data_IF_773956671081
#
_entry.id   IF_773956671081
#
_cell.length_a   1.000
_cell.length_b   1.000
_cell.length_c   1.000
_cell.angle_alpha   90.00
_cell.angle_beta   90.00
_cell.angle_gamma   90.00
#
_symmetry.space_group_name_H-M   'P 1'
#
loop_
_entity.id
_entity.type
_entity.pdbx_description
1 polymer ?
#
# COMPACT_ATOMS: atom_id res chain seq x y z
N UNK A 1 -31.93 26.46 9.80
CA UNK A 1 -32.78 25.61 9.45
C UNK A 1 -32.43 24.62 9.97
N UNK A 2 -34.07 23.87 11.37
CA UNK A 2 -33.58 22.74 11.68
C UNK A 2 -34.08 21.99 10.86
N UNK A 3 -33.52 20.72 10.24
CA UNK A 3 -33.50 19.52 9.24
C UNK A 3 -33.91 18.16 10.23
N UNK A 4 -34.68 17.27 9.81
CA UNK A 4 -35.13 16.60 10.29
C UNK A 4 -34.58 15.12 10.88
N UNK A 5 -35.04 14.69 11.59
CA UNK A 5 -34.09 13.30 11.87
C UNK A 5 -34.34 12.17 11.03
N UNK A 6 -33.88 11.42 10.60
CA UNK A 6 -33.46 10.42 9.63
C UNK A 6 -32.48 9.25 10.40
N UNK A 7 -33.12 8.35 10.52
CA UNK A 7 -32.55 6.86 11.21
C UNK A 7 -32.88 5.75 9.77
N UNK A 8 -31.68 5.60 9.00
CA UNK A 8 -31.10 4.41 8.29
C UNK A 8 -30.09 3.75 9.22
N UNK A 9 -30.28 2.32 9.36
CA UNK A 9 -29.88 1.29 10.31
C UNK A 9 -29.59 0.88 9.05
N UNK A 10 -28.06 0.33 8.92
CA UNK A 10 -27.53 -0.64 7.60
C UNK A 10 -26.74 -1.48 8.54
N UNK A 11 -26.82 -2.34 8.70
CA UNK A 11 -26.68 -3.65 9.38
C UNK A 11 -25.85 -4.51 7.84
N UNK A 12 -24.72 -4.92 8.27
CA UNK A 12 -24.31 -6.12 7.97
C UNK A 12 -23.46 -7.03 8.70
N UNK A 13 -24.06 -7.98 9.16
CA UNK A 13 -23.79 -9.43 9.91
C UNK A 13 -22.75 -10.18 9.16
N UNK A 14 -21.19 -10.57 9.34
CA UNK A 14 -20.85 -11.96 9.26
C UNK A 14 -20.22 -12.56 10.35
N UNK A 15 -20.98 -13.25 11.20
CA UNK A 15 -21.10 -14.26 12.33
C UNK A 15 -19.35 -15.56 12.26
N UNK A 16 -18.70 -15.39 13.16
CA UNK A 16 -18.10 -16.81 13.12
C UNK A 16 -17.40 -16.60 14.66
N UNK A 17 -17.44 -17.13 15.66
CA UNK A 17 -16.19 -17.61 16.71
C UNK A 17 -16.90 -16.62 18.21
N UNK A 18 -17.34 -17.42 18.90
CA UNK A 18 -17.36 -17.06 20.30
C UNK A 18 -16.02 -16.68 21.09
N UNK A 19 -15.97 -15.72 21.30
CA UNK A 19 -15.77 -14.42 21.81
C UNK A 19 -16.89 -13.48 22.11
N UNK A 20 -16.78 -13.09 23.69
CA UNK A 20 -18.01 -11.66 23.49
C UNK A 20 -17.19 -10.97 22.61
N UNK A 21 -17.83 -10.70 21.41
CA UNK A 21 -17.40 -10.13 20.11
C UNK A 21 -18.15 -8.87 20.53
N UNK A 22 -17.54 -7.42 20.88
CA UNK A 22 -18.45 -6.20 20.67
C UNK A 22 -18.73 -6.27 18.89
N UNK A 23 -20.31 -5.59 19.08
CA UNK A 23 -20.72 -4.93 17.95
C UNK A 23 -20.06 -4.57 17.07
N UNK A 24 -20.37 -5.03 15.64
CA UNK A 24 -19.57 -4.30 14.83
C UNK A 24 -19.62 -2.75 14.78
N UNK A 25 -18.55 -2.36 14.37
CA UNK A 25 -19.65 -0.44 14.41
C UNK A 25 -20.40 -0.08 13.55
N UNK A 26 -21.38 0.88 14.29
CA UNK A 26 -22.51 1.55 13.50
C UNK A 26 -22.74 2.63 13.74
N UNK A 27 -23.70 3.88 12.88
CA UNK A 27 -23.35 5.16 12.98
C UNK A 27 -24.94 5.49 13.35
N UNK A 28 -25.12 6.10 14.57
CA UNK A 28 -26.82 6.95 14.78
C UNK A 28 -26.93 8.43 14.93
N UNK A 29 -27.93 8.76 15.26
CA UNK A 29 -28.42 9.92 15.52
C UNK A 29 -27.01 11.50 14.02
N UNK A 30 -27.46 10.99 12.84
CA UNK A 30 -26.89 11.97 12.17
C UNK A 30 -27.40 13.34 11.93
N UNK A 31 -26.80 14.27 12.48
CA UNK A 31 -27.35 15.65 12.45
C UNK A 31 -26.38 16.78 11.40
N UNK A 32 -26.63 17.68 10.82
CA UNK A 32 -26.04 18.62 10.43
C UNK A 32 -26.32 19.70 10.40
N UNK A 33 -25.41 20.73 10.78
CA UNK A 33 -26.22 22.49 10.43
C UNK A 33 -24.60 23.12 10.41
N UNK A 34 -25.17 24.07 9.36
CA UNK A 34 -24.01 25.05 8.93
C UNK A 34 -24.03 26.71 9.07
N UNK A 35 -22.89 26.93 9.87
CA UNK A 35 -22.69 28.41 9.95
C UNK A 35 -23.10 29.37 9.16
N UNK A 36 -23.96 30.51 9.52
CA UNK A 36 -24.84 31.09 8.24
C UNK A 36 -23.85 32.12 8.07
N UNK A 37 -22.68 32.13 9.13
CA UNK A 37 -21.31 33.59 8.68
C UNK A 37 -20.20 32.92 7.99
N UNK A 38 -19.46 31.97 8.59
CA UNK A 38 -18.38 31.03 8.23
C UNK A 38 -18.82 29.82 7.19
N UNK A 39 -19.72 29.62 6.62
CA UNK A 39 -20.63 28.61 6.12
C UNK A 39 -19.92 27.67 6.14
N UNK A 40 -18.85 27.50 6.94
CA UNK A 40 -19.23 26.13 7.55
C UNK A 40 -19.93 25.17 8.21
N UNK A 41 -19.86 23.87 7.78
CA UNK A 41 -20.86 22.33 7.98
C UNK A 41 -20.21 21.71 9.29
N UNK A 42 -21.21 21.59 10.18
CA UNK A 42 -20.91 20.71 11.43
C UNK A 42 -21.48 19.78 11.02
N UNK A 43 -21.40 18.37 11.06
CA UNK A 43 -22.06 17.28 11.64
C UNK A 43 -21.86 16.39 12.76
N UNK A 44 -22.47 16.06 13.09
CA UNK A 44 -22.37 15.20 14.39
C UNK A 44 -23.65 13.92 14.32
N UNK A 45 -22.44 12.79 14.92
CA UNK A 45 -23.12 11.46 14.98
C UNK A 45 -22.35 11.02 16.15
N UNK A 46 -23.42 9.52 16.80
CA UNK A 46 -22.91 8.55 17.68
C UNK A 46 -22.75 7.63 16.72
N UNK A 47 -21.22 7.16 17.26
CA UNK A 47 -20.37 5.97 16.70
C UNK A 47 -20.53 5.40 18.31
N UNK A 48 -21.41 4.10 18.03
CA UNK A 48 -21.75 2.26 18.74
C UNK A 48 -21.07 1.54 18.45
N UNK A 49 -20.85 0.60 18.83
CA UNK A 49 -20.13 -0.97 18.34
C UNK A 49 -18.52 -0.34 18.94
N UNK A 50 -17.81 -1.38 18.33
CA UNK A 50 -16.51 -1.34 17.78
C UNK A 50 -15.63 -0.05 17.69
N UNK A 51 -14.67 0.81 17.81
CA UNK A 51 -14.22 1.60 17.06
C UNK A 51 -14.26 1.13 15.42
N UNK A 52 -13.77 2.49 14.62
CA UNK A 52 -14.65 2.33 13.27
C UNK A 52 -13.61 3.63 12.64
N UNK A 53 -13.64 3.21 11.22
CA UNK A 53 -13.47 4.77 10.32
C UNK A 53 -14.60 5.17 9.95
N UNK A 54 -15.15 6.37 10.14
CA UNK A 54 -16.52 6.47 9.44
C UNK A 54 -15.85 7.93 8.22
N UNK A 55 -16.47 7.43 7.16
CA UNK A 55 -16.45 8.69 5.95
C UNK A 55 -17.81 9.49 5.98
N UNK A 56 -17.84 10.89 5.71
CA UNK A 56 -18.65 11.45 5.13
C UNK A 56 -18.73 11.18 3.58
N UNK A 57 -20.36 11.81 3.59
CA UNK A 57 -21.08 11.92 2.31
C UNK A 57 -22.18 12.78 2.32
N UNK A 58 -22.28 14.30 1.23
CA UNK A 58 -23.23 15.20 1.36
C UNK A 58 -24.46 14.59 0.46
N UNK A 59 -25.57 15.12 0.35
CA UNK A 59 -26.63 14.32 -0.57
C UNK A 59 -27.33 15.47 -0.53
N UNK A 60 -27.77 15.73 -2.31
CA UNK A 60 -29.32 16.78 -1.99
C UNK A 60 -29.96 15.85 -3.23
N UNK A 61 -31.21 15.99 -2.79
CA UNK A 61 -32.49 14.80 -3.29
C UNK A 61 -31.81 13.47 -3.39
N UNK A 62 -31.47 13.06 -2.29
CA UNK A 62 -31.07 11.31 -2.29
C UNK A 62 -29.04 11.37 -2.94
N UNK A 63 -28.67 12.20 -3.46
CA UNK A 63 -27.86 12.03 -4.90
C UNK A 63 -26.87 12.59 -4.12
N UNK A 64 -25.55 12.03 -4.20
CA UNK A 64 -24.39 11.85 -2.85
C UNK A 64 -23.60 13.29 -4.19
N UNK A 65 -23.46 14.45 -3.72
CA UNK A 65 -22.67 15.97 -4.27
C UNK A 65 -21.35 15.32 -4.62
N UNK A 66 -20.67 14.03 -4.64
CA UNK A 66 -19.83 14.06 -5.10
C UNK A 66 -18.16 13.92 -4.36
N UNK A 67 -17.01 12.86 -4.06
CA UNK A 67 -16.28 13.05 -2.72
C UNK A 67 -14.90 14.03 -2.98
N UNK A 68 -15.02 14.78 -4.69
CA UNK A 68 -14.21 15.46 -4.79
C UNK A 68 -14.33 17.05 -4.01
N UNK A 69 -15.89 16.97 -4.00
CA UNK A 69 -16.46 18.01 -3.23
C UNK A 69 -16.42 18.19 -1.54
N UNK A 70 -16.05 16.98 -1.36
CA UNK A 70 -15.78 16.64 0.40
C UNK A 70 -14.38 17.09 1.02
N UNK A 71 -13.45 17.19 -0.35
CA UNK A 71 -12.14 17.25 0.17
C UNK A 71 -11.87 18.31 1.57
N UNK A 72 -10.82 18.10 2.09
CA UNK A 72 -10.60 18.81 3.16
C UNK A 72 -11.48 18.59 4.30
N UNK A 73 -12.91 17.88 4.24
CA UNK A 73 -13.55 17.90 5.73
C UNK A 73 -12.23 16.49 6.82
N UNK A 74 -12.75 17.91 8.38
CA UNK A 74 -12.03 16.91 9.69
C UNK A 74 -12.34 16.76 10.32
N UNK A 75 -12.21 15.94 11.20
CA UNK A 75 -12.07 16.40 12.83
C UNK A 75 -12.18 14.52 12.98
N UNK A 76 -14.05 13.79 13.51
CA UNK A 76 -13.71 12.92 13.59
C UNK A 76 -14.06 11.62 12.40
N UNK A 77 -13.42 12.07 11.28
CA UNK A 77 -13.47 11.22 10.09
C UNK A 77 -12.32 10.69 9.43
N UNK A 78 -11.95 10.13 8.44
CA UNK A 78 -11.10 9.10 7.60
C UNK A 78 -9.58 8.97 8.56
N UNK A 79 -10.61 8.50 9.51
CA UNK A 79 -9.65 7.96 10.68
C UNK A 79 -10.06 6.95 11.27
N UNK A 80 -9.26 6.13 12.62
CA UNK A 80 -10.16 5.12 13.41
C UNK A 80 -10.60 5.87 15.07
N UNK A 81 -11.64 6.12 14.61
CA UNK A 81 -12.29 7.00 15.62
C UNK A 81 -12.96 5.99 16.70
N UNK A 82 -12.44 5.99 18.37
CA UNK A 82 -13.19 5.05 19.03
C UNK A 82 -14.65 5.73 19.32
N UNK A 83 -15.44 4.32 19.81
CA UNK A 83 -16.95 4.42 20.27
C UNK A 83 -16.25 4.63 21.33
N UNK A 84 -17.76 5.15 22.22
CA UNK A 84 -18.36 5.36 23.32
C UNK A 84 -19.23 6.46 23.53
N UNK A 85 -19.43 6.98 25.11
CA UNK A 85 -20.58 7.85 25.00
C UNK A 85 -20.06 9.19 24.28
N UNK A 86 -20.75 9.77 23.64
CA UNK A 86 -20.47 11.15 23.15
C UNK A 86 -20.47 11.11 21.92
N UNK A 87 -20.99 12.38 21.25
CA UNK A 87 -20.87 12.77 20.05
C UNK A 87 -19.91 13.20 19.55
N UNK A 88 -19.75 12.42 18.23
CA UNK A 88 -18.61 12.72 17.31
C UNK A 88 -18.93 13.66 16.57
N UNK A 89 -17.71 14.51 15.74
CA UNK A 89 -17.87 15.68 14.95
C UNK A 89 -17.34 15.56 13.81
N UNK A 90 -17.47 16.22 12.76
CA UNK A 90 -17.13 16.48 11.59
C UNK A 90 -17.42 18.13 10.86
N UNK A 91 -16.47 18.51 10.35
CA UNK A 91 -16.67 19.90 9.90
C UNK A 91 -15.91 19.67 8.19
N UNK A 92 -16.56 20.47 7.36
CA UNK A 92 -16.46 20.91 6.01
C UNK A 92 -16.72 21.94 5.74
N UNK A 93 -15.58 22.30 5.08
CA UNK A 93 -15.73 23.72 4.55
C UNK A 93 -16.28 23.83 3.08
N UNK A 94 -17.30 23.94 2.37
CA UNK A 94 -17.81 24.17 1.57
C UNK A 94 -17.32 24.84 0.26
N UNK A 95 -17.12 26.27 0.62
CA UNK A 95 -16.81 27.60 0.29
C UNK A 95 -15.17 27.32 -0.31
N UNK A 96 -13.88 26.12 0.48
CA UNK A 96 -12.53 26.01 0.10
C UNK A 96 -12.97 24.64 -0.96
N UNK A 97 -13.66 23.60 -0.57
CA UNK A 97 -14.29 22.36 -1.66
C UNK A 97 -14.75 22.41 -2.44
N UNK A 98 -15.81 23.03 -2.44
CA UNK A 98 -16.80 23.04 -3.64
C UNK A 98 -17.10 24.92 -3.94
N UNK A 99 -16.08 25.78 -4.76
CA UNK A 99 -16.57 27.23 -4.44
C UNK A 99 -17.58 27.62 -5.59
N UNK A 100 -18.55 28.51 -4.74
CA UNK A 100 -19.77 28.92 -5.89
C UNK A 100 -20.84 28.23 -6.01
N UNK A 101 -20.96 27.25 -5.25
CA UNK A 101 -22.05 26.39 -5.24
C UNK A 101 -23.03 26.30 -3.59
N UNK A 102 -24.59 25.96 -3.91
CA UNK A 102 -24.90 26.57 -2.81
C UNK A 102 -26.27 25.47 -2.92
N UNK A 103 -26.86 24.69 -1.69
CA UNK A 103 -27.15 23.44 -1.76
C UNK A 103 -28.83 24.08 -0.77
N UNK A 104 -29.96 24.28 -2.42
CA UNK A 104 -31.22 24.87 -1.63
C UNK A 104 -32.26 23.91 -1.08
N UNK A 105 -32.21 22.80 -0.83
CA UNK A 105 -33.03 21.83 -0.35
C UNK A 105 -32.83 20.73 -0.18
N UNK A 106 -33.61 19.52 0.44
CA UNK A 106 -33.02 17.98 0.47
C UNK A 106 -31.92 17.71 0.48
N UNK A 107 -31.39 18.85 1.67
CA UNK A 107 -29.43 18.54 1.98
C UNK A 107 -29.70 17.27 3.08
N UNK A 108 -29.09 16.33 2.83
CA UNK A 108 -28.80 15.26 3.89
C UNK A 108 -27.16 14.88 4.43
N UNK A 109 -26.87 14.96 5.14
CA UNK A 109 -25.35 14.27 5.93
C UNK A 109 -25.82 12.40 5.62
N UNK A 110 -24.75 11.89 5.15
CA UNK A 110 -24.52 10.66 5.91
C UNK A 110 -23.25 9.93 6.27
N UNK A 111 -22.76 9.51 7.04
CA UNK A 111 -21.80 9.26 7.49
C UNK A 111 -21.86 7.62 7.82
N UNK A 112 -21.02 6.81 7.13
CA UNK A 112 -20.96 5.65 7.06
C UNK A 112 -19.46 5.25 7.73
N UNK A 113 -19.32 4.19 8.18
CA UNK A 113 -18.33 3.42 8.84
C UNK A 113 -17.53 2.24 8.57
N UNK A 114 -16.22 2.27 8.36
CA UNK A 114 -15.74 0.49 8.18
C UNK A 114 -15.18 0.38 9.57
N UNK A 115 -15.27 -1.15 9.92
CA UNK A 115 -14.38 -1.78 11.16
C UNK A 115 -13.41 -1.66 10.62
N UNK A 116 -12.72 -1.62 12.24
CA UNK A 116 -11.16 -1.62 12.24
C UNK A 116 -10.14 -2.46 11.66
N UNK A 117 -10.26 -3.81 11.70
CA UNK A 117 -10.24 -4.71 10.63
C UNK A 117 -10.14 -4.71 8.97
N UNK A 118 -11.35 -4.11 8.99
CA UNK A 118 -11.31 -3.78 7.38
C UNK A 118 -11.58 -2.33 7.08
N UNK A 119 -10.53 -2.00 7.18
CA UNK A 119 -10.82 -0.49 6.96
C UNK A 119 -11.08 -0.28 5.29
N UNK A 120 -11.09 1.25 4.93
CA UNK A 120 -11.53 1.47 3.58
C UNK A 120 -10.55 1.17 2.62
N UNK A 121 -10.17 0.92 1.68
CA UNK A 121 -9.75 0.53 0.29
C UNK A 121 -8.32 1.31 0.29
N UNK A 122 -8.45 2.21 0.70
CA UNK A 122 -7.04 3.41 0.39
C UNK A 122 -6.61 4.16 1.46
N UNK A 123 -5.57 4.02 2.11
CA UNK A 123 -4.69 4.60 3.29
C UNK A 123 -3.61 5.49 3.18
N UNK A 124 -3.80 6.66 3.56
CA UNK A 124 -2.83 7.36 3.77
C UNK A 124 -1.91 8.00 4.95
N UNK A 125 -0.66 7.90 4.82
CA UNK A 125 0.08 8.20 6.00
C UNK A 125 0.49 9.49 5.88
N UNK A 126 0.48 10.55 6.75
CA UNK A 126 1.15 12.07 7.17
C UNK A 126 2.42 11.83 7.51
N UNK A 127 3.60 12.25 6.79
CA UNK A 127 4.96 11.83 7.25
C UNK A 127 5.20 12.95 7.87
N UNK A 128 4.82 14.31 8.16
CA UNK A 128 5.26 15.55 8.52
C UNK A 128 5.14 15.47 10.28
N UNK A 129 6.45 16.14 10.32
CA UNK A 129 6.43 15.80 12.32
C UNK A 129 5.23 16.28 13.13
N UNK A 130 4.25 16.89 12.46
CA UNK A 130 3.49 17.46 13.17
C UNK A 130 2.26 16.18 13.67
N UNK A 131 2.70 15.07 12.96
CA UNK A 131 1.79 13.99 13.06
C UNK A 131 2.04 12.61 14.11
N UNK A 132 3.25 13.17 14.27
CA UNK A 132 4.39 11.82 14.90
C UNK A 132 3.44 11.53 16.31
N UNK A 133 2.87 10.16 16.18
CA UNK A 133 2.50 9.66 17.10
C UNK A 133 1.24 9.79 17.61
N UNK A 134 0.42 10.13 16.35
CA UNK A 134 -0.70 10.99 16.15
C UNK A 134 -2.08 9.99 15.78
N UNK A 135 -3.30 9.68 16.24
CA UNK A 135 -4.51 8.70 15.56
C UNK A 135 -4.62 9.49 14.32
N UNK A 136 -4.12 10.26 13.69
CA UNK A 136 -4.50 11.12 12.44
C UNK A 136 -3.52 11.17 11.02
N UNK A 137 -2.25 10.36 12.12
CA UNK A 137 -1.03 10.47 11.19
C UNK A 137 -1.56 9.04 10.01
N UNK A 138 -2.64 8.51 10.16
CA UNK A 138 -3.01 7.69 9.36
C UNK A 138 -4.35 7.98 8.78
N UNK A 139 -4.84 8.48 7.76
CA UNK A 139 -5.97 8.67 6.95
C UNK A 139 -6.88 7.47 6.07
N UNK A 140 -7.71 7.29 6.25
CA UNK A 140 -8.32 6.32 5.26
C UNK A 140 -9.54 6.71 4.26
N UNK A 141 -9.54 6.07 3.13
CA UNK A 141 -10.39 6.45 1.78
C UNK A 141 -10.89 5.47 0.87
N UNK A 142 -12.24 5.87 0.77
CA UNK A 142 -12.82 4.51 -0.02
C UNK A 142 -12.56 4.48 -1.45
N UNK A 143 -11.85 5.57 -1.74
CA UNK A 143 -10.95 4.79 -3.04
C UNK A 143 -9.88 5.87 -3.73
N UNK A 144 -9.28 5.76 -4.48
CA UNK A 144 -8.29 6.93 -4.94
C UNK A 144 -8.70 8.18 -5.91
N UNK A 145 -10.37 8.18 -6.24
CA UNK A 145 -10.82 9.55 -6.33
C UNK A 145 -11.33 10.37 -5.11
N UNK A 146 -11.46 9.57 -3.77
CA UNK A 146 -11.61 9.99 -2.40
C UNK A 146 -10.32 11.04 -1.96
N UNK A 147 -8.81 10.60 -2.59
CA UNK A 147 -8.01 11.29 -1.96
C UNK A 147 -7.78 12.78 -2.52
N UNK A 148 -7.30 13.13 -0.96
CA UNK A 148 -7.61 14.87 -0.94
C UNK A 148 -6.76 15.45 -1.71
N UNK A 149 -5.61 14.87 -2.89
CA UNK A 149 -4.82 15.62 -3.98
C UNK A 149 -5.05 15.16 -5.09
N UNK A 150 -6.46 14.44 -5.43
CA UNK A 150 -6.85 13.86 -6.38
C UNK A 150 -6.83 12.51 -6.98
N UNK A 151 -5.19 12.53 -7.42
CA UNK A 151 -5.44 10.55 -7.86
C UNK A 151 -3.99 10.54 -7.00
N UNK A 152 -4.05 9.05 -6.65
CA UNK A 152 -2.83 8.14 -6.42
C UNK A 152 -1.67 8.86 -6.90
N UNK A 153 -2.00 8.99 -8.51
CA UNK A 153 -0.58 9.63 -9.11
C UNK A 153 0.41 10.94 -9.14
N UNK A 154 -0.24 11.45 -7.71
CA UNK A 154 -0.38 13.14 -7.76
C UNK A 154 0.82 12.75 -6.93
N UNK A 155 2.51 13.62 -6.79
CA UNK A 155 3.22 14.12 -6.48
C UNK A 155 3.30 14.23 -5.42
N UNK A 156 1.98 14.77 -4.31
CA UNK A 156 2.34 14.64 -2.88
C UNK A 156 2.53 13.51 -2.31
N UNK A 157 2.23 12.13 -2.89
CA UNK A 157 2.10 10.87 -2.17
C UNK A 157 3.83 10.69 -2.64
N UNK A 158 4.60 10.91 -3.50
CA UNK A 158 5.65 10.85 -3.82
C UNK A 158 6.68 11.64 -3.18
N UNK A 159 6.40 12.39 -2.31
CA UNK A 159 7.12 13.59 -1.60
C UNK A 159 7.08 13.31 0.05
N UNK A 160 8.26 13.98 0.92
CA UNK A 160 8.41 13.20 2.43
C UNK A 160 7.33 13.60 3.03
N UNK A 161 5.94 14.51 2.17
CA UNK A 161 4.67 14.71 3.14
C UNK A 161 3.73 13.40 3.77
N UNK A 162 3.58 12.44 2.32
CA UNK A 162 2.84 11.97 2.13
C UNK A 162 3.08 10.42 1.76
N UNK A 163 2.36 8.85 2.38
CA UNK A 163 2.53 7.72 1.27
C UNK A 163 0.98 7.00 1.01
N UNK A 164 0.85 6.77 -0.13
CA UNK A 164 -0.46 6.31 -0.27
C UNK A 164 -0.06 4.69 -0.24
N UNK A 165 -1.34 4.11 0.28
CA UNK A 165 -1.07 2.57 0.02
C UNK A 165 -2.39 2.05 -0.22
N UNK A 166 -2.72 1.34 -0.76
CA UNK A 166 -3.38 0.33 -1.33
C UNK A 166 -4.01 -0.98 -0.63
N UNK A 167 -5.49 -1.13 -0.42
CA UNK A 167 -5.79 -2.41 0.31
C UNK A 167 -5.68 -3.79 -0.27
N UNK A 168 -4.94 -4.82 0.48
CA UNK A 168 -5.13 -5.79 -0.89
C UNK A 168 -6.21 -6.89 -0.78
N UNK A 169 -7.20 -6.98 -1.00
CA UNK A 169 -8.43 -8.16 -0.87
C UNK A 169 -7.89 -9.72 -0.90
N UNK A 170 -7.08 -9.70 -0.16
CA UNK A 170 -6.28 -11.15 0.15
C UNK A 170 -7.02 -12.03 1.11
N UNK A 171 -7.85 -11.92 2.12
CA UNK A 171 -8.10 -12.95 3.06
C UNK A 171 -9.42 -13.83 2.16
N UNK A 172 -8.49 -14.96 2.61
CA UNK A 172 -8.78 -16.45 2.32
C UNK A 172 -9.12 -16.66 0.92
N UNK A 173 -8.38 -16.26 0.09
CA UNK A 173 -8.23 -16.72 -1.04
C UNK A 173 -6.92 -17.44 -1.45
N UNK A 174 -7.59 -18.60 -2.02
CA UNK A 174 -6.74 -19.73 -2.19
C UNK A 174 -5.97 -19.49 -3.92
N UNK A 175 -4.49 -19.35 -3.75
CA UNK A 175 -4.05 -19.23 -5.07
C UNK A 175 -2.92 -19.86 -5.56
N UNK A 176 -2.32 -19.23 -6.57
CA UNK A 176 -1.21 -20.19 -6.89
C UNK A 176 0.24 -19.53 -6.80
N UNK A 177 1.18 -19.67 -6.08
CA UNK A 177 2.14 -19.04 -5.85
C UNK A 177 3.46 -19.35 -6.49
N UNK A 178 4.10 -19.20 -7.33
CA UNK A 178 5.68 -19.24 -8.32
C UNK A 178 5.09 -19.64 -9.47
N UNK A 179 5.83 -20.16 -10.75
CA UNK A 179 5.41 -20.22 -12.04
C UNK A 179 5.40 -21.58 -12.26
N UNK A 180 4.39 -21.91 -13.31
CA UNK A 180 4.02 -23.44 -14.06
C UNK A 180 5.81 -23.53 -14.39
N UNK A 181 5.43 -25.28 -14.79
CA UNK A 181 7.02 -25.70 -15.29
C UNK A 181 6.77 -25.18 -16.78
N UNK A 182 5.83 -24.58 -17.78
CA UNK A 182 5.54 -24.24 -19.32
C UNK A 182 5.70 -22.94 -19.18
N UNK A 183 6.26 -21.94 -18.17
CA UNK A 183 7.15 -20.74 -18.08
C UNK A 183 8.09 -20.91 -18.43
N UNK A 184 8.32 -19.92 -19.86
CA UNK A 184 9.69 -19.63 -19.86
C UNK A 184 10.93 -18.72 -18.73
N UNK A 185 12.15 -19.23 -18.84
CA UNK A 185 12.83 -18.61 -18.27
C UNK A 185 12.93 -19.05 -16.35
N UNK A 186 11.70 -20.12 -16.34
CA UNK A 186 11.44 -20.54 -14.98
C UNK A 186 12.94 -20.61 -14.34
N UNK A 187 12.59 -20.19 -12.74
CA UNK A 187 13.88 -21.06 -12.10
C UNK A 187 13.71 -22.07 -11.49
N UNK A 188 14.49 -23.04 -11.01
CA UNK A 188 13.89 -23.70 -10.18
C UNK A 188 13.45 -23.55 -8.60
N UNK A 189 13.96 -22.18 -8.01
CA UNK A 189 13.16 -21.58 -6.71
C UNK A 189 11.81 -21.16 -7.11
N UNK A 190 11.13 -21.68 -8.13
CA UNK A 190 10.01 -20.91 -8.50
C UNK A 190 8.82 -21.76 -8.50
N UNK A 191 8.79 -22.69 -7.42
CA UNK A 191 8.30 -23.98 -7.60
C UNK A 191 6.53 -23.71 -7.56
N UNK A 192 5.88 -23.87 -8.09
CA UNK A 192 3.95 -23.80 -8.01
C UNK A 192 3.77 -24.30 -7.09
N UNK A 193 3.23 -23.57 -6.35
CA UNK A 193 2.18 -24.28 -5.25
C UNK A 193 0.92 -23.41 -4.77
N UNK A 194 0.40 -24.04 -3.71
CA UNK A 194 -1.44 -23.65 -3.35
C UNK A 194 -0.40 -22.39 -2.19
N UNK A 195 -1.32 -21.55 -1.93
CA UNK A 195 -0.94 -20.64 -1.00
C UNK A 195 -2.55 -19.74 -0.44
N UNK A 196 -2.71 -19.20 1.01
CA UNK A 196 -3.95 -18.54 1.18
C UNK A 196 -3.16 -17.23 2.26
N UNK A 197 -3.13 -16.52 1.75
CA UNK A 197 -3.36 -15.07 2.70
C UNK A 197 -4.54 -14.71 3.87
N UNK A 198 -4.77 -15.36 5.13
CA UNK A 198 -5.91 -15.02 6.11
C UNK A 198 -6.41 -13.88 6.19
N UNK A 199 -5.65 -12.55 6.03
CA UNK A 199 -6.01 -11.32 5.67
C UNK A 199 -5.32 -10.50 5.22
N UNK A 200 -6.56 -9.51 4.99
CA UNK A 200 -5.90 -8.55 3.88
C UNK A 200 -4.65 -7.79 4.71
N UNK A 201 -4.15 -6.71 3.47
CA UNK A 201 -3.20 -5.95 4.12
C UNK A 201 -3.17 -5.08 3.09
N UNK A 202 -2.63 -3.43 3.85
CA UNK A 202 -2.00 -3.04 2.69
C UNK A 202 -0.65 -2.76 2.31
N UNK A 203 -0.36 -2.28 0.97
CA UNK A 203 0.63 -2.04 0.26
C UNK A 203 1.44 -0.89 -0.32
N UNK A 204 2.32 -0.34 -0.19
CA UNK A 204 2.63 0.98 -0.69
C UNK A 204 2.31 1.21 -2.39
N UNK A 205 1.53 2.13 -2.50
CA UNK A 205 0.87 2.51 -4.12
C UNK A 205 2.30 1.97 -5.02
N UNK A 206 3.53 2.94 -4.24
CA UNK A 206 4.33 3.06 -4.79
C UNK A 206 5.69 2.63 -4.18
N UNK A 207 6.74 2.35 -4.94
CA UNK A 207 8.26 1.75 -4.35
C UNK A 207 8.57 3.04 -3.11
N UNK A 208 9.08 3.35 -2.05
CA UNK A 208 10.01 4.38 -1.39
C UNK A 208 10.45 5.21 -2.08
N UNK A 209 9.72 6.47 -1.75
CA UNK A 209 11.03 7.31 -2.37
C UNK A 209 12.16 7.67 -1.60
N UNK A 210 13.29 8.31 -2.32
CA UNK A 210 14.66 9.27 -1.81
C UNK A 210 14.01 10.13 -0.89
N UNK A 211 12.73 10.99 -1.24
CA UNK A 211 12.67 12.14 -0.30
C UNK A 211 11.55 11.11 1.36
N UNK A 212 11.18 10.67 0.93
CA UNK A 212 10.47 9.85 1.92
C UNK A 212 11.12 9.05 2.70
N UNK A 213 12.51 8.21 2.30
CA UNK A 213 13.85 7.53 2.95
C UNK A 213 14.85 8.25 4.13
N UNK A 214 14.81 9.61 2.86
CA UNK A 214 15.66 10.68 3.91
C UNK A 214 14.52 11.74 4.74
N UNK A 215 13.47 11.41 4.90
CA UNK A 215 12.47 11.94 6.01
C UNK A 215 12.30 11.84 7.46
N UNK A 216 12.89 10.30 7.37
CA UNK A 216 13.07 9.56 8.49
C UNK A 216 14.67 9.12 8.82
N UNK A 217 15.16 9.14 7.54
CA UNK A 217 16.92 8.51 7.87
C UNK A 217 17.51 9.91 7.69
N UNK A 218 17.36 10.69 7.63
CA UNK A 218 18.43 11.98 7.50
C UNK A 218 18.84 12.42 6.22
N UNK A 219 19.27 11.17 5.53
CA UNK A 219 19.89 11.39 4.55
C UNK A 219 19.45 9.42 3.34
N UNK A 220 19.83 10.12 2.23
CA UNK A 220 20.47 8.78 1.39
C UNK A 220 21.42 8.27 0.65
N UNK A 221 21.65 7.19 0.53
CA UNK A 221 22.71 6.39 -0.58
C UNK A 221 22.76 6.28 -2.30
N UNK A 222 21.38 6.89 -2.43
CA UNK A 222 21.12 6.57 -3.79
C UNK A 222 22.09 7.29 -5.11
N UNK A 223 21.78 6.64 -6.05
CA UNK A 223 22.93 6.97 -7.35
C UNK A 223 22.33 7.57 -8.16
N UNK A 224 21.05 8.21 -7.89
CA UNK A 224 20.26 8.82 -8.93
C UNK A 224 19.44 9.90 -8.37
N UNK A 225 19.89 10.59 -7.82
CA UNK A 225 19.57 11.90 -6.56
C UNK A 225 18.92 13.09 -7.86
N UNK A 226 17.71 13.03 -8.78
CA UNK A 226 17.36 13.69 -9.20
C UNK A 226 16.27 13.82 -9.56
N UNK A 227 15.11 14.43 -10.03
CA UNK A 227 13.46 14.88 -10.43
C UNK A 227 13.30 14.59 -8.56
N UNK A 228 13.29 15.58 -8.22
CA UNK A 228 13.15 16.16 -6.82
C UNK A 228 13.09 15.38 -5.79
N UNK A 229 13.74 14.00 -6.20
CA UNK A 229 14.51 12.80 -5.04
C UNK A 229 12.76 11.95 -5.14
N UNK A 230 12.13 12.16 -6.35
CA UNK A 230 10.74 11.40 -6.50
C UNK A 230 11.08 9.64 -6.84
N UNK A 231 12.06 9.56 -7.65
CA UNK A 231 12.68 8.26 -7.59
C UNK A 231 12.51 7.27 -6.48
N UNK A 232 12.52 5.80 -6.52
CA UNK A 232 12.91 4.73 -5.85
C UNK A 232 14.15 5.16 -4.86
N UNK A 233 13.89 5.03 -3.29
CA UNK A 233 15.33 4.94 -3.01
C UNK A 233 16.00 3.96 -3.29
N UNK A 234 17.14 4.06 -3.46
CA UNK A 234 17.99 2.58 -3.95
C UNK A 234 19.66 2.74 -2.84
N UNK A 235 20.01 1.58 -3.41
CA UNK A 235 21.29 1.26 -2.92
C UNK A 235 20.98 1.23 -1.28
N UNK A 236 20.53 0.67 -0.64
CA UNK A 236 20.06 0.54 0.91
C UNK A 236 20.10 -0.85 0.75
N UNK A 237 20.48 -1.33 1.85
CA UNK A 237 20.64 -2.55 2.40
C UNK A 237 19.17 -3.58 3.12
N UNK A 238 18.78 -4.36 3.28
CA UNK A 238 17.36 -4.82 4.00
C UNK A 238 18.02 -4.79 5.57
N UNK A 239 19.28 -5.03 6.00
CA UNK A 239 19.71 -4.34 7.24
C UNK A 239 19.90 -2.50 7.61
N UNK A 240 19.54 -1.94 6.61
CA UNK A 240 19.70 -0.49 6.87
C UNK A 240 17.83 -0.39 6.77
N UNK A 241 17.05 -0.73 6.09
CA UNK A 241 15.65 -0.79 5.55
C UNK A 241 15.37 -1.23 6.89
N UNK A 242 15.06 -2.08 7.69
CA UNK A 242 14.24 -3.13 8.83
C UNK A 242 15.44 -2.92 9.90
N UNK A 243 16.44 -2.52 9.98
CA UNK A 243 17.54 -2.94 11.15
C UNK A 243 18.07 -3.63 11.41
N UNK A 244 19.68 -3.36 11.83
CA UNK A 244 20.41 -4.54 11.48
C UNK A 244 19.89 -5.61 12.98
N UNK A 245 19.77 -5.41 13.75
CA UNK A 245 19.08 -6.28 15.20
C UNK A 245 17.65 -6.64 14.92
N UNK A 246 17.31 -6.26 13.70
CA UNK A 246 15.81 -6.59 13.41
C UNK A 246 16.13 -8.49 13.20
N UNK A 247 14.70 -9.17 13.92
CA UNK A 247 14.87 -10.37 13.95
C UNK A 247 13.42 -11.09 13.06
N UNK A 248 14.09 -11.58 12.10
CA UNK A 248 12.65 -12.04 10.73
C UNK A 248 12.57 -13.68 11.93
N UNK A 249 11.25 -13.68 12.47
CA UNK A 249 10.73 -14.77 13.23
C UNK A 249 10.91 -16.04 12.28
N UNK A 250 10.47 -17.25 13.07
CA UNK A 250 10.28 -18.32 12.66
C UNK A 250 8.67 -18.72 11.79
N UNK A 251 7.82 -19.84 11.90
CA UNK A 251 7.26 -20.20 10.95
C UNK A 251 5.87 -19.33 11.26
N UNK A 252 5.15 -18.41 12.07
CA UNK A 252 4.19 -18.24 12.06
C UNK A 252 4.19 -16.47 11.79
N UNK A 253 2.98 -16.10 11.55
CA UNK A 253 2.67 -14.54 10.62
C UNK A 253 2.68 -13.71 12.27
N UNK A 254 2.38 -14.36 13.33
CA UNK A 254 2.22 -12.87 14.54
C UNK A 254 4.02 -13.03 14.73
N UNK A 255 4.70 -14.00 14.75
CA UNK A 255 5.45 -13.89 15.08
C UNK A 255 6.14 -12.86 13.55
N UNK A 256 6.16 -13.56 12.25
CA UNK A 256 6.38 -12.15 11.29
C UNK A 256 7.02 -10.59 11.12
N UNK A 257 5.93 -10.32 12.21
CA UNK A 257 6.05 -8.60 12.27
C UNK A 257 6.63 -8.88 13.56
N UNK A 258 7.78 -9.37 14.02
CA UNK A 258 8.25 -9.31 15.46
C UNK A 258 8.76 -7.68 15.45
N UNK A 259 9.81 -7.98 15.99
CA UNK A 259 10.87 -6.97 16.84
C UNK A 259 11.34 -6.52 15.32
N UNK A 260 11.11 -4.94 14.88
CA UNK A 260 11.93 -4.18 13.71
C UNK A 260 12.96 -3.24 14.61
N UNK A 261 14.24 -2.99 13.86
CA UNK A 261 14.51 -2.21 15.15
C UNK A 261 14.78 -0.96 14.75
N UNK A 262 14.76 -0.09 16.23
CA UNK A 262 14.19 1.43 15.67
C UNK A 262 15.06 2.33 14.69
N UNK A 263 16.45 1.90 14.72
CA UNK A 263 17.50 2.49 14.40
C UNK A 263 16.94 2.29 12.54
N UNK A 264 16.36 1.30 12.05
CA UNK A 264 16.14 1.50 10.45
C UNK A 264 15.02 2.31 10.22
N UNK A 265 14.60 2.10 8.99
CA UNK A 265 13.54 3.18 8.64
C UNK A 265 12.02 2.35 9.00
N UNK A 266 11.71 1.56 8.85
CA UNK A 266 10.62 0.65 9.23
C UNK A 266 10.45 1.08 10.59
N UNK A 267 11.54 0.79 11.61
CA UNK A 267 11.30 1.27 12.68
C UNK A 267 10.78 2.43 13.25
N UNK A 268 11.36 3.61 12.56
CA UNK A 268 11.11 5.25 12.50
C UNK A 268 9.92 5.45 12.00
N UNK A 269 9.01 4.55 10.93
CA UNK A 269 7.92 4.69 10.61
C UNK A 269 7.00 4.18 11.47
N UNK A 270 7.22 3.03 12.14
CA UNK A 270 6.09 2.06 13.29
C UNK A 270 6.21 3.77 14.23
N UNK A 271 7.22 3.92 14.98
CA UNK A 271 7.14 5.28 16.01
C UNK A 271 6.37 6.51 15.75
N UNK A 272 6.65 6.76 14.25
CA UNK A 272 6.21 7.87 13.91
C UNK A 272 4.42 7.65 13.63
N UNK A 273 3.74 6.26 13.39
CA UNK A 273 2.69 6.09 13.11
C UNK A 273 1.92 5.37 14.37
N UNK A 274 2.53 5.92 15.60
CA UNK A 274 2.02 5.24 17.14
C UNK A 274 1.87 3.42 16.97
N UNK A 275 3.30 3.09 16.80
CA UNK A 275 3.62 1.88 16.48
C UNK A 275 2.79 0.36 15.22
N UNK A 276 2.57 1.48 14.38
CA UNK A 276 1.60 -0.03 13.85
C UNK A 276 2.43 -0.70 13.10
N UNK A 277 2.23 -1.87 13.17
CA UNK A 277 3.07 -2.82 12.27
C UNK A 277 3.75 -2.78 10.83
N UNK A 278 4.22 -1.60 10.38
CA UNK A 278 4.62 -1.14 9.09
C UNK A 278 6.20 -2.09 8.54
N UNK A 279 5.98 -3.04 7.67
CA UNK A 279 7.10 -3.68 7.48
C UNK A 279 7.20 -3.89 6.03
N UNK A 280 8.51 -4.90 5.68
CA UNK A 280 8.28 -5.33 4.15
C UNK A 280 7.36 -6.20 4.33
N UNK A 281 6.61 -6.42 2.52
CA UNK A 281 5.80 -7.57 2.29
C UNK A 281 6.21 -8.48 2.62
N UNK A 282 5.74 -10.16 2.91
CA UNK A 282 6.39 -11.11 2.38
C UNK A 282 6.06 -11.76 1.13
N UNK A 283 6.67 -12.72 0.32
CA UNK A 283 6.97 -12.71 -0.73
C UNK A 283 5.73 -13.17 -1.51
N UNK A 284 4.65 -13.99 -0.58
CA UNK A 284 3.33 -14.16 -0.83
C UNK A 284 2.54 -13.04 -1.05
N UNK A 285 2.31 -11.56 -0.17
CA UNK A 285 2.16 -10.56 -0.20
C UNK A 285 2.58 -10.25 -1.19
N UNK A 286 3.77 -9.89 -1.83
CA UNK A 286 3.90 -9.09 -2.71
C UNK A 286 3.76 -10.08 -4.18
N UNK A 287 3.96 -10.92 -4.03
CA UNK A 287 3.65 -11.56 -5.43
C UNK A 287 2.13 -11.88 -5.94
N UNK A 288 1.25 -12.03 -4.95
CA UNK A 288 -0.75 -11.95 -4.79
C UNK A 288 -0.82 -10.68 -5.22
N UNK A 289 0.23 -9.71 -4.94
CA UNK A 289 -0.47 -8.24 -4.99
C UNK A 289 0.06 -7.86 -6.84
N UNK A 290 1.31 -8.01 -6.49
CA UNK A 290 1.94 -8.37 -8.41
C UNK A 290 1.30 -8.81 -9.36
N UNK A 291 0.28 -9.98 -8.95
CA UNK A 291 -0.44 -10.46 -10.39
C UNK A 291 -1.78 -10.35 -10.30
N UNK A 292 -2.37 -9.69 -9.56
CA UNK A 292 -3.65 -8.82 -9.85
C UNK A 292 -4.66 -10.08 -9.64
N UNK A 293 -4.91 -11.18 -9.40
CA UNK A 293 -5.36 -12.26 -9.52
C UNK A 293 -4.98 -13.22 -10.96
N UNK A 294 -4.45 -12.92 -11.74
CA UNK A 294 -3.76 -13.62 -12.94
C UNK A 294 -2.63 -14.88 -12.62
N UNK A 295 -2.72 -15.52 -13.02
CA UNK A 295 -2.14 -16.82 -12.96
C UNK A 295 -1.11 -17.01 -13.86
N UNK A 296 -0.99 -15.82 -14.88
CA UNK A 296 0.49 -16.22 -15.75
C UNK A 296 1.55 -14.89 -15.62
N UNK A 297 2.60 -14.86 -16.45
CA UNK A 297 3.56 -13.67 -15.84
C UNK A 297 3.28 -12.34 -15.84
N UNK A 298 2.28 -11.99 -16.63
CA UNK A 298 2.05 -10.88 -15.76
C UNK A 298 0.31 -10.52 -15.78
N UNK A 299 -0.03 -9.70 -15.02
CA UNK A 299 -1.64 -9.21 -14.53
C UNK A 299 -2.99 -8.91 -16.25
N UNK A 300 -2.10 -9.40 -16.93
CA UNK A 300 -2.67 -9.01 -18.65
C UNK A 300 -3.49 -10.28 -18.93
N UNK A 301 -2.60 -11.35 -18.36
CA UNK A 301 -2.68 -12.83 -18.64
C UNK A 301 -1.67 -13.23 -19.81
N UNK A 302 -0.71 -12.54 -20.00
CA UNK A 302 0.43 -12.91 -21.32
C UNK A 302 1.53 -13.70 -20.34
N UNK A 303 2.52 -14.30 -20.45
CA UNK A 303 3.70 -14.49 -20.79
C UNK A 303 4.75 -14.69 -21.40
N UNK A 304 5.59 -15.20 -21.21
CA UNK A 304 7.19 -14.83 -22.03
C UNK A 304 6.72 -16.06 -23.46
N UNK A 305 6.20 -15.21 -24.47
CA UNK A 305 6.12 -16.16 -25.65
C UNK A 305 7.35 -16.94 -26.15
N UNK A 306 7.39 -18.32 -27.31
CA UNK A 306 8.54 -18.30 -28.07
C UNK A 306 8.71 -17.03 -29.39
N UNK A 307 9.73 -16.99 -29.30
CA UNK A 307 10.16 -16.48 -30.45
C UNK A 307 9.80 -14.45 -30.25
N UNK A 308 9.19 -13.91 -28.97
CA UNK A 308 8.73 -12.48 -28.91
C UNK A 308 9.84 -11.93 -28.37
N UNK A 309 11.33 -11.90 -28.96
CA UNK A 309 12.54 -11.50 -28.16
C UNK A 309 12.62 -9.89 -28.27
N UNK A 310 11.33 -9.15 -29.27
CA UNK A 310 11.57 -7.77 -29.57
C UNK A 310 10.40 -6.81 -29.05
N UNK A 311 9.46 -7.56 -28.10
CA UNK A 311 8.28 -6.52 -27.95
C UNK A 311 7.45 -7.49 -26.71
N UNK A 312 7.51 -6.62 -25.62
CA UNK A 312 6.55 -7.30 -24.33
C UNK A 312 5.78 -6.03 -23.87
N UNK A 313 4.49 -6.05 -24.75
CA UNK A 313 3.87 -4.51 -24.30
C UNK A 313 2.79 -4.44 -23.01
N UNK A 314 2.97 -5.79 -22.06
CA UNK A 314 2.78 -5.24 -20.59
C UNK A 314 4.07 -4.48 -20.41
N UNK A 315 4.99 -4.69 -20.42
CA UNK A 315 6.36 -4.57 -19.82
C UNK A 315 6.42 -3.07 -20.42
N UNK A 316 6.45 -2.73 -21.54
CA UNK A 316 6.44 -0.92 -22.51
C UNK A 316 5.93 -0.30 -21.76
N UNK A 317 4.31 -0.33 -21.25
CA UNK A 317 3.23 0.24 -20.47
C UNK A 317 3.74 0.29 -19.27
N UNK A 318 3.83 -0.88 -18.21
CA UNK A 318 3.58 -0.67 -17.02
C UNK A 318 4.94 -0.69 -16.24
N UNK A 319 6.55 -0.94 -17.14
CA UNK A 319 7.68 -0.76 -16.53
C UNK A 319 8.30 -0.55 -17.21
N UNK A 320 9.56 0.24 -15.69
CA UNK A 320 11.11 0.40 -16.15
C UNK A 320 12.19 -0.30 -15.84
N UNK A 321 12.54 -1.27 -18.01
CA UNK A 321 13.49 -2.52 -17.49
C UNK A 321 14.34 -2.16 -18.32
N UNK A 322 15.18 -3.20 -18.88
CA UNK A 322 16.31 -2.90 -19.67
C UNK A 322 15.80 -2.73 -21.22
N UNK A 323 14.85 -3.11 -21.62
CA UNK A 323 15.14 -2.27 -23.10
C UNK A 323 14.01 -1.31 -23.34
N UNK A 324 13.61 -0.37 -22.01
CA UNK A 324 13.17 1.26 -22.07
C UNK A 324 14.27 2.41 -21.74
N UNK A 325 14.96 1.67 -21.06
CA UNK A 325 15.58 2.71 -20.15
C UNK A 325 16.54 3.86 -20.99
N UNK A 326 17.06 3.65 -22.30
CA UNK A 326 17.23 4.58 -22.84
C UNK A 326 18.61 3.45 -23.34
N UNK A 327 18.55 3.34 -24.96
CA UNK A 327 19.75 2.91 -25.47
C UNK A 327 20.96 3.54 -26.02
N UNK A 328 21.99 4.07 -25.16
CA UNK A 328 23.10 4.53 -25.06
C UNK A 328 23.92 3.59 -24.37
N UNK A 329 23.98 2.66 -24.97
CA UNK A 329 25.21 1.01 -24.76
C UNK A 329 26.50 1.93 -24.79
N UNK A 330 26.84 3.21 -25.23
CA UNK A 330 28.12 3.68 -25.12
C UNK A 330 28.94 4.08 -24.35
N UNK A 331 28.44 4.66 -23.39
CA UNK A 331 28.84 5.60 -22.01
C UNK A 331 28.65 4.81 -20.71
N UNK A 332 29.75 3.76 -20.57
CA UNK A 332 30.08 2.92 -19.30
C UNK A 332 30.30 3.26 -18.66
N UNK A 333 30.22 4.99 -18.02
CA UNK A 333 30.11 5.54 -16.86
C UNK A 333 28.74 7.05 -16.71
N UNK A 334 27.82 7.10 -17.60
CA UNK A 334 27.24 8.12 -17.59
C UNK A 334 25.69 7.77 -16.62
N UNK A 335 26.08 8.32 -15.58
CA UNK A 335 24.70 8.86 -14.51
C UNK A 335 23.88 9.66 -15.32
N UNK A 336 23.09 9.64 -16.87
CA UNK A 336 22.68 10.14 -17.36
C UNK A 336 21.27 9.64 -17.21
N UNK A 337 20.36 10.59 -16.88
CA UNK A 337 18.63 10.46 -16.79
C UNK A 337 17.83 9.14 -17.30
N UNK A 338 18.83 8.76 -18.86
CA UNK A 338 18.65 7.78 -19.57
C UNK A 338 18.61 6.58 -19.34
N UNK A 339 19.70 6.03 -18.36
CA UNK A 339 20.54 4.79 -17.57
C UNK A 339 20.39 4.53 -15.99
N UNK A 340 18.79 5.40 -15.66
CA UNK A 340 18.43 5.13 -14.30
C UNK A 340 17.29 4.65 -13.87
N UNK A 341 16.36 4.63 -12.83
CA UNK A 341 15.65 4.27 -12.66
C UNK A 341 14.76 5.02 -13.17
N UNK A 342 13.83 5.15 -12.87
CA UNK A 342 12.62 6.20 -12.86
C UNK A 342 11.82 7.03 -12.06
N UNK A 343 10.87 7.93 -12.40
CA UNK A 343 10.42 8.77 -11.29
C UNK A 343 9.16 7.64 -10.72
N UNK A 344 8.78 7.29 -9.50
CA UNK A 344 7.56 6.52 -8.95
C UNK A 344 6.77 6.72 -9.74
N UNK A 345 5.83 6.11 -10.43
CA UNK A 345 4.42 6.14 -11.11
C UNK A 345 4.45 6.86 -12.38
N UNK A 346 6.12 6.64 -13.25
CA UNK A 346 6.00 7.29 -14.37
C UNK A 346 5.50 6.31 -15.82
N UNK A 347 5.27 5.08 -14.78
CA UNK A 347 4.88 3.91 -16.01
C UNK A 347 2.89 3.58 -15.44
N UNK A 348 2.36 3.08 -16.12
CA UNK A 348 0.51 2.81 -16.27
C UNK A 348 0.43 1.83 -14.44
N UNK A 349 0.16 2.17 -13.70
CA UNK A 349 -0.14 1.17 -12.95
C UNK A 349 -1.61 -0.09 -12.92
N UNK A 350 -0.86 -0.88 -12.59
CA UNK A 350 -1.87 -2.02 -13.00
C UNK A 350 -3.62 -1.87 -12.02
N UNK A 351 -4.51 -2.73 -12.31
CA UNK A 351 -5.77 -2.49 -12.22
C UNK A 351 -6.25 -2.74 -10.63
N UNK A 352 -5.03 -3.00 -9.60
CA UNK A 352 -5.62 -2.17 -8.28
C UNK A 352 -4.68 -1.18 -7.33
N UNK A 353 -4.61 -0.83 -8.79
CA UNK A 353 -3.70 0.72 -8.84
C UNK A 353 -2.35 1.16 -8.43
N UNK A 354 -1.71 0.01 -8.10
CA UNK A 354 -0.19 -0.50 -7.68
C UNK A 354 0.70 0.18 -8.91
N UNK A 355 1.86 0.73 -8.70
CA UNK A 355 3.11 0.91 -10.11
C UNK A 355 4.42 0.58 -9.31
N UNK A 356 4.98 0.16 -10.32
CA UNK A 356 5.87 -0.20 -10.88
C UNK A 356 6.65 -1.66 -9.96
N UNK A 357 5.36 -2.73 -10.12
CA UNK A 357 5.59 -3.68 -9.75
C UNK A 357 6.27 -4.71 -10.40
N UNK A 358 6.62 -4.17 -11.94
CA UNK A 358 7.52 -4.97 -12.70
C UNK A 358 8.74 -3.74 -12.98
N UNK A 359 9.88 -3.58 -12.53
CA UNK A 359 11.26 -3.18 -13.05
C UNK A 359 11.32 -2.16 -11.78
N UNK A 360 12.09 -0.91 -12.50
CA UNK A 360 12.67 0.12 -11.42
C UNK A 360 13.11 -0.45 -10.59
N UNK A 361 12.86 -0.78 -9.33
CA UNK A 361 14.00 -1.27 -8.43
C UNK A 361 13.12 -2.99 -8.00
N UNK A 362 14.49 -3.67 -7.85
CA UNK A 362 14.38 -4.70 -7.46
C UNK A 362 13.46 -4.37 -5.77
N UNK A 363 12.90 -5.12 -5.19
CA UNK A 363 11.81 -4.62 -4.29
C UNK A 363 12.27 -6.08 -3.00
N UNK A 364 12.77 -5.15 -1.80
CA UNK A 364 12.98 -6.53 -0.60
C UNK A 364 11.88 -7.07 -0.40
N UNK A 365 11.93 -8.50 0.14
CA UNK A 365 10.63 -9.06 1.24
C UNK A 365 11.39 -9.12 2.42
N UNK A 366 10.06 -9.99 3.38
CA UNK A 366 10.92 -10.23 4.48
C UNK A 366 11.49 -11.64 4.39
N UNK A 367 11.31 -12.37 3.64
CA UNK A 367 11.34 -14.16 3.41
C UNK A 367 13.30 -14.12 3.09
N UNK A 368 13.51 -15.45 4.13
CA UNK A 368 14.62 -15.65 3.52
C UNK A 368 14.74 -16.25 1.83
N UNK A 369 15.92 -16.17 1.44
CA UNK A 369 15.73 -16.60 -0.20
C UNK A 369 16.46 -18.00 -0.25
N UNK A 370 15.10 -18.97 -0.08
CA UNK A 370 15.25 -20.40 -0.24
C UNK A 370 13.96 -21.65 -1.24
N UNK A 371 14.48 -22.60 -1.70
CA UNK A 371 13.19 -23.18 -2.14
C UNK A 371 11.92 -23.21 -1.20
N UNK A 372 11.09 -23.27 -1.68
CA UNK A 372 9.62 -23.03 -1.16
C UNK A 372 9.29 -24.85 -0.45
N UNK A 373 9.35 -24.62 0.70
CA UNK A 373 8.21 -25.79 1.39
C UNK A 373 7.10 -26.00 0.78
N UNK A 374 7.16 -26.65 -0.95
CA UNK A 374 5.46 -26.95 -1.33
C UNK A 374 5.05 -28.31 -0.77
N UNK A 375 4.26 -28.36 -0.15
CA UNK A 375 3.03 -29.44 0.15
C UNK A 375 2.33 -29.78 -0.53
N UNK A 376 1.25 -30.60 -0.53
CA UNK A 376 0.27 -31.53 -1.74
C UNK A 376 -0.88 -30.13 -1.35
N UNK A 377 -1.22 -29.83 0.18
CA UNK A 377 -2.07 -28.90 0.52
C UNK A 377 -1.46 -27.45 0.32
N UNK A 378 -2.93 -26.71 1.25
CA UNK A 378 -2.33 -24.68 1.14
C UNK A 378 -1.85 -24.33 2.15
N UNK A 379 -0.77 -23.56 1.85
CA UNK A 379 0.37 -23.55 2.76
C UNK A 379 -0.61 -21.85 3.49
N UNK A 380 -0.97 -21.91 4.04
CA UNK A 380 -1.54 -20.39 5.37
C UNK A 380 -0.23 -19.34 5.35
N UNK A 381 -0.51 -18.05 5.23
CA UNK A 381 0.19 -17.36 5.18
C UNK A 381 1.47 -17.63 5.33
N UNK A 382 2.36 -17.99 4.44
CA UNK A 382 3.92 -18.28 4.04
C UNK A 382 4.55 -16.80 4.43
N UNK A 383 5.36 -17.35 5.27
CA UNK A 383 6.87 -16.20 5.62
C UNK A 383 7.97 -16.71 5.27
N UNK A 384 7.89 -17.71 4.15
CA UNK A 384 9.44 -18.19 4.07
C UNK A 384 10.23 -19.21 4.70
N UNK A 385 10.92 -19.57 5.04
CA UNK A 385 11.99 -20.49 6.22
C UNK A 385 12.36 -19.93 7.09
N UNK A 386 12.28 -20.82 8.02
CA UNK A 386 12.56 -20.36 9.29
C UNK A 386 14.06 -19.67 9.15
N UNK A 387 14.76 -20.60 8.40
CA UNK A 387 15.96 -20.16 8.61
C UNK A 387 17.08 -19.65 7.45
N UNK A 388 17.79 -19.25 6.98
CA UNK A 388 18.49 -18.92 5.46
C UNK A 388 19.03 -20.39 5.38
N UNK A 389 19.27 -20.74 3.91
CA UNK A 389 19.52 -21.86 3.24
C UNK A 389 20.93 -22.11 2.95
N UNK A 390 21.17 -21.25 3.01
CA UNK A 390 22.55 -21.13 2.83
C UNK A 390 23.48 -20.55 3.78
N UNK A 391 24.67 -20.37 3.87
CA UNK A 391 25.48 -19.96 4.74
C UNK A 391 25.63 -17.71 4.41
N UNK A 392 25.24 -17.57 3.61
CA UNK A 392 25.10 -16.22 2.40
C UNK A 392 24.05 -15.00 3.39
N UNK A 393 22.80 -15.91 4.07
CA UNK A 393 22.09 -15.49 4.57
C UNK A 393 21.22 -14.03 3.90
N UNK A 394 20.92 -15.00 2.78
CA UNK A 394 20.06 -14.07 1.41
C UNK A 394 18.91 -13.54 1.56
N UNK A 395 18.11 -12.61 1.37
CA UNK A 395 16.70 -11.75 1.18
C UNK A 395 16.29 -12.38 -0.18
N UNK A 396 15.42 -12.27 -0.34
CA UNK A 396 14.29 -12.51 -1.31
C UNK A 396 14.35 -10.84 -1.70
N UNK A 397 14.36 -10.86 -3.33
CA UNK A 397 14.24 -9.40 -4.19
C UNK A 397 12.99 -9.96 -4.68
N UNK A 398 12.21 -9.11 -5.63
CA UNK A 398 11.24 -9.38 -6.43
C UNK A 398 11.12 -8.08 -7.48
N UNK A 399 10.12 -8.70 -8.57
CA UNK A 399 10.01 -7.34 -9.73
C UNK A 399 11.21 -7.27 -10.59
N UNK A 400 12.47 -7.41 -10.70
CA UNK A 400 13.22 -7.11 -11.29
C UNK A 400 13.30 -5.67 -11.09
N UNK A 401 14.48 -5.28 -12.00
CA UNK A 401 14.28 -3.76 -12.06
C UNK A 401 15.09 -2.98 -13.26
N UNK A 402 15.19 -1.82 -12.99
CA UNK A 402 15.39 -0.97 -15.09
C UNK A 402 16.22 -1.71 -15.73
N UNK A 403 17.86 -1.98 -15.04
CA UNK A 403 18.52 -3.06 -16.08
C UNK A 403 18.01 -4.23 -16.43
N UNK A 404 17.57 -4.70 -15.50
CA UNK A 404 17.19 -6.31 -16.09
C UNK A 404 16.87 -6.76 -17.40
N UNK A 405 16.73 -7.61 -18.01
CA UNK A 405 15.83 -8.49 -18.89
C UNK A 405 14.80 -8.74 -18.96
N UNK A 406 13.85 -8.57 -19.78
CA UNK A 406 11.77 -8.94 -19.64
C UNK A 406 12.36 -10.61 -18.87
N UNK A 407 13.34 -11.15 -18.68
CA UNK A 407 12.29 -12.44 -18.22
C UNK A 407 12.83 -12.35 -16.78
N UNK A 408 13.55 -11.64 -16.08
CA UNK A 408 14.01 -11.51 -15.47
C UNK A 408 12.65 -10.15 -14.43
N UNK A 409 12.04 -9.99 -15.16
CA UNK A 409 10.97 -9.28 -14.44
C UNK A 409 9.31 -9.52 -14.44
N UNK A 410 9.35 -10.78 -14.33
CA UNK A 410 8.10 -10.96 -14.18
C UNK A 410 7.39 -11.91 -12.47
N UNK A 411 6.45 -11.58 -12.50
CA UNK A 411 5.52 -11.65 -10.86
C UNK A 411 6.02 -13.04 -10.37
N UNK A 412 6.33 -14.28 -11.12
CA UNK A 412 7.39 -15.01 -10.02
C UNK A 412 8.55 -15.21 -9.73
N UNK A 413 9.60 -14.42 -10.75
CA UNK A 413 10.73 -14.34 -11.05
C UNK A 413 11.47 -13.58 -9.09
N UNK A 414 12.62 -14.40 -8.71
CA UNK A 414 12.92 -14.09 -7.45
C UNK A 414 14.83 -14.05 -7.33
N UNK A 415 15.12 -13.29 -6.98
CA UNK A 415 16.45 -13.15 -7.05
C UNK A 415 17.16 -13.26 -5.47
N UNK A 416 17.92 -13.56 -4.75
CA UNK A 416 18.86 -13.89 -3.87
C UNK A 416 19.30 -12.86 -3.55
N UNK A 417 19.76 -11.76 -2.06
CA UNK A 417 21.06 -10.69 -2.27
C UNK A 417 21.46 -10.93 -0.66
N UNK A 418 22.31 -11.10 0.04
CA UNK A 418 23.25 -10.60 1.18
C UNK A 418 22.32 -9.51 1.97
N UNK A 419 21.51 -9.66 2.87
CA UNK A 419 20.89 -8.91 3.71
C UNK A 419 21.34 -7.31 4.04
N UNK A 420 23.00 -7.47 3.84
CA UNK A 420 23.68 -6.28 3.99
C UNK A 420 24.00 -5.85 2.48
N UNK A 421 23.76 -6.76 1.58
CA UNK A 421 24.23 -6.12 0.39
C UNK A 421 23.46 -4.63 -0.25
N UNK A 422 24.28 -3.45 -0.72
CA UNK A 422 23.68 -2.63 -1.03
C UNK A 422 23.93 -2.62 -2.71
N UNK A 423 22.70 -2.33 -3.80
CA UNK A 423 22.94 -2.06 -4.97
C UNK A 423 21.92 -0.72 -5.70
N UNK A 424 22.54 -0.65 -6.26
CA UNK A 424 21.33 0.89 -7.37
C UNK A 424 20.25 0.44 -7.78
N UNK A 425 19.53 -0.81 -8.10
CA UNK A 425 19.13 -1.21 -8.09
C UNK A 425 18.09 -2.38 -7.13
N UNK A 426 18.38 -1.71 -6.15
CA UNK A 426 17.28 -2.67 -4.94
C UNK A 426 16.77 -1.57 -4.12
N UNK A 427 15.47 -1.71 -4.01
CA UNK A 427 14.76 -0.96 -3.19
C UNK A 427 13.37 -1.41 -2.58
N UNK A 428 12.36 -0.76 -2.34
CA UNK A 428 11.79 -1.68 -1.36
C UNK A 428 10.08 -0.94 -1.48
N UNK A 429 9.05 -1.53 -1.08
CA UNK A 429 8.09 -0.91 -0.55
C UNK A 429 7.17 -1.10 0.41
N UNK A 430 6.64 -0.51 1.11
CA UNK A 430 5.85 -0.85 2.68
C UNK A 430 4.82 -1.84 2.62
N UNK A 431 4.38 -2.48 3.66
CA UNK A 431 3.29 -3.34 3.48
C UNK A 431 2.81 -3.05 5.04
N UNK A 432 1.28 -2.90 5.38
CA UNK A 432 0.64 -3.14 6.79
C UNK A 432 -0.34 -3.90 6.63
N UNK A 433 0.15 -5.41 7.03
CA UNK A 433 -0.97 -6.26 7.50
C UNK A 433 -2.09 -5.63 8.33
N UNK A 434 -3.07 -6.77 8.31
CA UNK A 434 -4.67 -6.15 9.48
C UNK A 434 -4.49 -7.52 9.74
N UNK A 435 -4.56 -7.21 11.07
CA UNK A 435 -4.92 -8.31 11.65
C UNK A 435 -6.32 -8.61 12.06
#
# INVERSE_FOLDING_TARGET
>A
MKVSRIREVALFSFAFGVSAAMAAPSVGDVEFWQNPTTKVVKVTYVLSGEAGVPLLDIRTNGVSIGWANLRGAYGDVHKLVQSGSGEKTIYWHPEKAWPGHSLASGVTAVVRVWPKDNPPDVMVVNLDRQYEGRDDAIQYYASFEHLPEGTANCDAYKTPRKMAFRKIPAAGIVWRMGSPDTEKKRDAYEERHKVRLTSNYYLGVFEVTQSQYKRFCGSHKSMFPTDGEMRPVENNSWDEVRGKNSVWPGATRAEAYGSVDASGFLGKLRAHTGGKKFDLPTEAQWEFACREGSGAAYPDGTSLAEGSEKSWPYLETHSRYKNNYGQDATVANNLSTNYATAVVGSYLAGRWGLYDMFGNVCEMTLDWHAQYDVTDGVIDDPCGSAAPETSDNKRTMRGGAYLHAPENVRAADRYGVKRSQQGRHIGFRVCLPLD
#
